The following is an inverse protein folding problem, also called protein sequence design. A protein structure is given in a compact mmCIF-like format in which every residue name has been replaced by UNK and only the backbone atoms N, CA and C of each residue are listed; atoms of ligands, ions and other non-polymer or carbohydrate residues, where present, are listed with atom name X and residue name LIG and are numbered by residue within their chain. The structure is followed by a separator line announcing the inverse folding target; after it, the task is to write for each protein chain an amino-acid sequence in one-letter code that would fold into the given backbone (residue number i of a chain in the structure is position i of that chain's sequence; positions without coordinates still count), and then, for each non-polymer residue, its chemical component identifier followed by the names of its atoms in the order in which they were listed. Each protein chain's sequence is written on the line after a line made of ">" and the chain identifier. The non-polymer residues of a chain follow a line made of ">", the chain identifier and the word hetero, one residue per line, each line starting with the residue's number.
data_IF_514333785603
#
_entry.id   IF_514333785603
#
_cell.length_a   1.000
_cell.length_b   1.000
_cell.length_c   1.000
_cell.angle_alpha   90.00
_cell.angle_beta   90.00
_cell.angle_gamma   90.00
#
_symmetry.space_group_name_H-M   'P 1'
#
loop_
_entity.id
_entity.type
_entity.pdbx_description
1 polymer ?
#
# COMPACT_ATOMS: atom_id res chain seq x y z
N UNK A 1 -6.01 -4.54 18.02
CA UNK A 1 -6.20 -5.43 17.08
C UNK A 1 -5.40 -6.65 16.72
N UNK A 2 -5.70 -7.68 16.06
CA UNK A 2 -4.50 -8.73 15.93
C UNK A 2 -4.44 -8.42 14.52
N UNK A 3 -3.11 -8.60 14.71
CA UNK A 3 -2.06 -8.16 13.21
C UNK A 3 -1.63 -6.92 13.45
N UNK A 4 -2.25 -5.95 14.49
CA UNK A 4 -1.18 -4.76 14.88
C UNK A 4 0.28 -4.80 14.98
N UNK A 5 0.95 -4.30 14.29
CA UNK A 5 2.64 -4.48 14.22
C UNK A 5 2.76 -3.08 15.42
N UNK A 6 3.30 -3.60 16.23
CA UNK A 6 3.72 -2.44 17.71
C UNK A 6 5.28 -2.53 17.66
N UNK A 7 6.11 -1.46 17.75
CA UNK A 7 7.18 -1.51 17.64
C UNK A 7 7.86 -1.07 19.45
N UNK A 8 8.59 -2.65 19.66
CA UNK A 8 8.92 -2.79 20.92
C UNK A 8 10.12 -1.78 21.56
N UNK A 9 10.03 -0.87 22.56
CA UNK A 9 11.23 -0.08 22.78
C UNK A 9 11.71 -0.54 23.58
N UNK A 10 11.74 -1.22 24.73
CA UNK A 10 12.35 -1.94 25.79
C UNK A 10 11.20 -3.25 26.36
N UNK A 11 11.82 -4.18 26.93
CA UNK A 11 11.66 -5.55 27.17
C UNK A 11 11.71 -5.26 29.07
N UNK A 12 10.90 -4.76 29.73
CA UNK A 12 10.81 -4.72 31.21
C UNK A 12 10.04 -6.19 32.00
N UNK A 13 10.54 -6.60 32.71
CA UNK A 13 10.49 -7.90 33.31
C UNK A 13 10.69 -9.23 32.79
N UNK A 14 11.47 -9.37 32.25
CA UNK A 14 12.12 -10.52 31.25
C UNK A 14 10.90 -11.32 30.44
N UNK A 15 10.78 -12.31 30.50
CA UNK A 15 9.80 -13.38 29.44
C UNK A 15 8.51 -13.49 30.72
N UNK A 16 7.34 -13.48 30.43
CA UNK A 16 6.59 -12.79 30.85
C UNK A 16 5.87 -11.68 31.33
N UNK A 17 6.71 -10.78 31.61
CA UNK A 17 7.05 -9.53 31.82
C UNK A 17 6.32 -8.46 30.89
N UNK A 18 6.49 -6.86 30.45
CA UNK A 18 5.80 -6.22 29.78
C UNK A 18 6.90 -5.67 28.72
N UNK A 19 6.34 -4.79 27.85
CA UNK A 19 6.78 -4.58 26.67
C UNK A 19 6.57 -3.09 26.40
N UNK A 20 7.39 -1.91 26.50
CA UNK A 20 7.26 -0.94 26.32
C UNK A 20 7.45 -0.45 24.50
N UNK A 21 5.80 0.47 24.68
CA UNK A 21 5.41 0.65 23.38
C UNK A 21 5.55 2.10 23.12
N UNK A 22 5.00 2.68 22.01
CA UNK A 22 4.95 3.83 21.67
C UNK A 22 3.37 4.32 22.55
N UNK A 23 3.23 4.85 23.49
CA UNK A 23 2.00 5.21 24.26
C UNK A 23 1.45 4.44 25.20
N UNK A 24 2.22 3.32 26.07
CA UNK A 24 2.45 2.67 26.98
C UNK A 24 2.62 1.13 27.36
N UNK A 25 2.46 0.30 27.85
CA UNK A 25 3.18 -0.96 27.85
C UNK A 25 2.05 -2.34 27.65
N UNK A 26 2.67 -3.11 27.05
CA UNK A 26 2.04 -4.52 26.43
C UNK A 26 1.93 -5.66 27.56
N UNK A 27 2.01 -6.52 27.84
CA UNK A 27 1.92 -7.55 28.49
C UNK A 27 2.91 -8.72 27.46
N UNK A 28 4.02 -9.22 27.48
CA UNK A 28 4.78 -10.27 27.01
C UNK A 28 3.70 -11.47 26.40
N UNK A 29 2.79 -11.78 27.35
CA UNK A 29 1.93 -12.77 27.25
C UNK A 29 1.05 -12.38 25.94
N UNK A 30 0.63 -11.34 25.34
CA UNK A 30 -0.12 -10.97 24.56
C UNK A 30 0.38 -9.99 23.61
N UNK A 31 1.65 -9.76 23.50
CA UNK A 31 2.62 -9.94 21.90
C UNK A 31 3.02 -10.79 21.45
N UNK A 32 2.78 -11.28 20.10
CA UNK A 32 3.42 -12.01 19.55
C UNK A 32 4.74 -11.45 18.86
N UNK A 33 5.96 -11.76 19.26
CA UNK A 33 7.35 -11.87 18.74
C UNK A 33 7.25 -12.19 17.11
N UNK A 34 7.35 -10.59 16.19
CA UNK A 34 7.68 -11.36 14.81
C UNK A 34 9.07 -11.39 14.05
N UNK A 35 8.98 -12.24 13.67
CA UNK A 35 10.74 -12.04 12.46
C UNK A 35 11.11 -10.20 12.52
N UNK A 36 12.30 -9.95 12.92
CA UNK A 36 12.89 -8.48 12.61
C UNK A 36 12.41 -8.25 10.88
N UNK A 37 12.50 -8.88 9.89
CA UNK A 37 12.67 -8.41 8.67
C UNK A 37 11.01 -8.60 8.46
N UNK A 38 9.91 -9.21 8.97
CA UNK A 38 9.05 -9.00 8.47
C UNK A 38 8.46 -8.09 9.01
N UNK A 39 8.57 -7.17 10.38
CA UNK A 39 8.49 -6.18 11.21
C UNK A 39 8.69 -5.17 10.03
N UNK A 40 10.42 -4.85 9.63
CA UNK A 40 10.40 -4.18 8.68
C UNK A 40 10.08 -4.06 7.39
N UNK A 41 9.70 -5.08 6.88
CA UNK A 41 8.77 -4.96 5.61
C UNK A 41 7.48 -4.11 5.89
N UNK A 42 6.63 -4.32 6.63
CA UNK A 42 5.45 -3.82 6.75
C UNK A 42 5.54 -2.81 7.42
N UNK A 43 5.76 -1.95 8.66
CA UNK A 43 6.68 -0.87 8.64
C UNK A 43 7.01 0.12 7.40
N UNK A 44 7.91 -0.61 6.14
CA UNK A 44 7.95 0.26 5.24
C UNK A 44 6.91 0.40 4.64
N UNK A 45 6.16 -0.51 3.98
CA UNK A 45 4.44 -0.76 3.51
C UNK A 45 3.76 0.29 3.95
N UNK A 46 3.56 0.48 5.26
CA UNK A 46 2.66 1.64 6.36
C UNK A 46 3.23 2.60 5.74
N UNK A 47 4.80 3.21 5.77
CA UNK A 47 5.36 4.48 5.53
C UNK A 47 4.84 4.89 3.68
N UNK A 48 5.02 3.96 3.09
CA UNK A 48 4.29 4.24 1.60
C UNK A 48 2.98 5.06 1.67
N UNK A 49 2.39 3.71 2.20
CA UNK A 49 1.13 4.23 2.34
C UNK A 49 0.11 5.60 3.05
N UNK A 50 1.56 5.99 3.83
CA UNK A 50 0.68 7.24 4.57
C UNK A 50 1.60 8.41 3.72
N UNK A 51 2.55 8.20 2.79
CA UNK A 51 3.17 9.32 1.71
C UNK A 51 2.28 9.22 0.61
N UNK A 52 1.86 8.14 0.17
CA UNK A 52 0.61 8.24 -1.05
C UNK A 52 -0.38 8.96 -0.61
N UNK A 53 -0.88 9.13 0.52
CA UNK A 53 -2.18 9.78 1.23
C UNK A 53 -1.60 11.46 0.98
N UNK A 54 -0.34 11.71 1.33
CA UNK A 54 -0.17 13.72 1.34
C UNK A 54 -0.78 14.13 -0.25
N UNK A 55 -0.87 13.16 -1.33
CA UNK A 55 -1.19 13.70 -2.20
C UNK A 55 -2.44 13.17 -2.80
N UNK A 56 -3.33 13.33 -1.93
CA UNK A 56 -4.75 13.03 -2.23
C UNK A 56 -5.18 14.85 -2.44
N UNK A 57 -5.88 15.18 -3.51
CA UNK A 57 -6.26 16.14 -3.90
C UNK A 57 -5.51 16.82 -4.84
N UNK A 58 -4.38 16.47 -5.75
CA UNK A 58 -3.63 16.81 -6.11
C UNK A 58 -3.78 16.36 -7.88
N UNK A 59 -3.75 17.14 -8.69
CA UNK A 59 -4.48 16.33 -10.09
C UNK A 59 -4.20 15.55 -10.90
N UNK A 60 -4.84 14.47 -11.73
CA UNK A 60 -4.50 14.00 -12.82
C UNK A 60 -3.86 14.74 -13.80
N UNK A 61 -3.06 13.53 -14.47
CA UNK A 61 -2.65 14.81 -16.40
C UNK A 61 -2.06 13.58 -16.19
N UNK A 62 -2.79 12.70 -17.69
CA UNK A 62 -2.02 11.97 -18.54
C UNK A 62 -0.93 11.58 -18.88
N UNK A 63 -0.33 10.67 -18.21
CA UNK A 63 1.28 10.53 -18.90
C UNK A 63 2.14 11.30 -17.71
N UNK A 64 1.34 12.05 -16.60
CA UNK A 64 2.17 12.16 -15.59
C UNK A 64 2.85 11.70 -14.35
N UNK A 65 4.15 11.71 -14.19
CA UNK A 65 4.42 11.45 -12.94
C UNK A 65 5.18 12.38 -11.71
N UNK A 66 4.51 13.70 -11.81
CA UNK A 66 5.19 14.20 -10.92
C UNK A 66 3.96 15.06 -9.68
N UNK A 67 4.62 15.55 -9.15
CA UNK A 67 3.39 16.15 -8.55
C UNK A 67 2.25 17.43 -8.91
N UNK A 68 3.04 18.02 -10.48
CA UNK A 68 2.20 19.12 -10.91
C UNK A 68 1.37 18.06 -11.87
N UNK A 69 1.11 16.80 -11.68
CA UNK A 69 -0.20 16.05 -12.09
C UNK A 69 0.63 14.60 -12.48
N UNK A 70 -0.72 13.52 -12.42
CA UNK A 70 -0.21 11.91 -11.98
C UNK A 70 -1.27 11.44 -12.98
N UNK A 71 -0.70 10.09 -13.98
CA UNK A 71 -1.30 9.69 -13.71
C UNK A 71 -1.44 8.26 -12.81
N UNK A 72 -2.19 7.13 -12.96
CA UNK A 72 -2.56 5.72 -12.11
C UNK A 72 -1.38 5.39 -12.02
N UNK A 73 -0.30 5.14 -13.35
CA UNK A 73 1.11 4.43 -13.08
C UNK A 73 1.62 5.09 -12.33
N UNK A 74 1.70 6.45 -12.87
CA UNK A 74 2.80 7.74 -12.35
C UNK A 74 2.70 8.30 -10.83
N UNK A 75 1.64 8.20 -10.59
CA UNK A 75 1.45 8.33 -9.08
C UNK A 75 2.30 7.16 -8.34
N UNK A 76 2.35 5.82 -8.88
CA UNK A 76 3.06 4.68 -8.01
C UNK A 76 3.83 4.88 -8.58
N UNK A 77 4.78 4.94 -9.34
CA UNK A 77 6.17 5.68 -10.04
C UNK A 77 6.57 6.12 -8.98
N UNK A 78 6.27 7.38 -9.01
CA UNK A 78 6.42 8.33 -7.84
C UNK A 78 7.02 7.79 -6.31
N UNK A 79 5.70 7.96 -5.93
CA UNK A 79 5.87 7.33 -4.50
C UNK A 79 6.61 6.36 -4.38
N UNK A 80 6.84 4.77 -4.97
CA UNK A 80 7.79 3.79 -4.82
C UNK A 80 8.99 4.53 -5.28
N UNK A 81 9.27 5.47 -6.13
CA UNK A 81 11.22 5.85 -6.13
C UNK A 81 11.50 6.69 -5.29
N UNK A 82 10.22 7.47 -4.57
CA UNK A 82 10.45 8.14 -3.24
C UNK A 82 11.71 7.26 -1.82
N UNK A 83 10.78 5.90 -2.13
CA UNK A 83 11.42 4.56 -0.94
C UNK A 83 12.43 3.94 -1.69
N UNK A 84 12.87 4.36 -2.65
CA UNK A 84 13.93 3.53 -3.39
C UNK A 84 13.63 2.68 -4.36
N UNK A 85 12.27 2.49 -4.79
CA UNK A 85 12.10 1.25 -5.70
C UNK A 85 11.81 1.90 -7.03
N UNK A 86 12.32 0.68 -7.73
CA UNK A 86 12.28 0.79 -9.37
C UNK A 86 11.00 0.00 -9.74
N UNK A 87 9.80 0.58 -10.32
CA UNK A 87 8.81 -0.17 -10.91
C UNK A 87 8.69 0.77 -12.22
N UNK A 88 7.91 -0.73 -13.16
CA UNK A 88 7.90 -0.81 -14.57
C UNK A 88 6.68 0.86 -14.70
N UNK A 89 7.00 1.59 -16.08
CA UNK A 89 6.05 2.60 -15.97
C UNK A 89 4.61 2.09 -16.45
N UNK A 90 4.02 1.19 -17.26
CA UNK A 90 2.05 0.94 -16.95
C UNK A 90 1.77 0.06 -15.96
N UNK A 91 0.71 0.33 -15.75
CA UNK A 91 -0.36 -0.37 -14.65
C UNK A 91 0.29 -1.75 -14.65
N UNK A 92 -0.07 -2.22 -16.44
CA UNK A 92 0.19 -3.55 -16.55
C UNK A 92 1.76 -4.33 -16.35
N UNK A 93 2.51 -3.37 -17.02
CA UNK A 93 4.04 -3.74 -16.72
C UNK A 93 4.74 -3.70 -14.63
N UNK A 94 3.69 -2.97 -14.46
CA UNK A 94 3.71 -2.86 -12.78
C UNK A 94 3.24 -4.14 -12.22
N UNK A 95 2.30 -4.77 -12.97
CA UNK A 95 2.33 -6.50 -12.13
C UNK A 95 3.28 -7.07 -12.64
N UNK A 96 4.62 -7.28 -12.85
CA UNK A 96 5.72 -7.86 -12.61
C UNK A 96 6.91 -7.57 -11.67
N UNK A 97 6.40 -6.18 -11.03
CA UNK A 97 7.14 -5.73 -10.11
C UNK A 97 6.80 -6.89 -8.44
N UNK A 98 8.11 -6.79 -7.99
CA UNK A 98 7.40 -7.25 -6.16
C UNK A 98 6.99 -8.88 -6.27
N UNK A 99 6.23 -9.20 -5.31
CA UNK A 99 5.65 -10.55 -5.15
C UNK A 99 4.04 -10.49 -5.23
N UNK A 100 3.64 -11.38 -5.47
CA UNK A 100 2.13 -11.42 -5.62
C UNK A 100 1.80 -11.54 -4.05
N UNK A 101 0.24 -10.91 -4.11
CA UNK A 101 -0.32 -11.29 -2.84
C UNK A 101 -1.41 -10.87 -3.39
N UNK A 102 -2.65 -12.46 -2.53
CA UNK A 102 -3.94 -12.47 -2.51
C UNK A 102 -4.79 -11.03 -1.93
N UNK A 103 -5.98 -11.01 -2.20
CA UNK A 103 -6.80 -9.73 -2.16
C UNK A 103 -7.01 -10.13 -0.60
N UNK A 104 -6.89 -11.42 0.09
CA UNK A 104 -7.30 -11.59 2.00
C UNK A 104 -5.64 -11.04 2.56
N UNK A 105 -5.28 -11.30 1.74
CA UNK A 105 -3.49 -10.96 2.51
C UNK A 105 -2.81 -9.27 1.97
N UNK A 106 -4.11 -8.59 1.82
CA UNK A 106 -3.28 -6.86 1.51
C UNK A 106 -2.88 -6.61 2.69
N UNK A 107 -1.92 -6.11 2.53
CA UNK A 107 -1.01 -4.83 3.53
C UNK A 107 -1.26 -3.59 3.09
N UNK A 108 -1.13 -3.09 4.26
CA UNK A 108 -0.80 -1.09 3.49
C UNK A 108 0.73 -1.44 2.91
N UNK A 109 1.15 -0.62 1.81
CA UNK A 109 1.78 -0.39 0.49
C UNK A 109 1.58 -1.67 -0.52
N UNK A 110 0.83 -2.49 -0.65
CA UNK A 110 0.67 -3.27 -1.49
C UNK A 110 -0.03 -2.35 -3.15
N UNK A 111 0.52 -2.38 -4.19
CA UNK A 111 -0.03 -1.96 -5.18
C UNK A 111 -1.38 -2.92 -5.65
N UNK A 112 -2.28 -2.24 -5.99
CA UNK A 112 -3.56 -3.26 -6.41
C UNK A 112 -3.89 -2.38 -8.07
N UNK A 113 -4.38 -3.92 -8.38
CA UNK A 113 -4.02 -3.69 -9.85
C UNK A 113 -5.86 -3.87 -10.64
N UNK A 114 -6.29 -3.19 -11.37
CA UNK A 114 -7.99 -3.34 -11.72
C UNK A 114 -7.28 -3.59 -13.16
N UNK A 115 -9.09 -3.70 -13.69
CA UNK A 115 -8.89 -4.21 -15.24
C UNK A 115 -10.58 -3.98 -15.53
N UNK A 116 -10.91 -2.65 -16.32
CA UNK A 116 -12.14 -2.40 -16.47
C UNK A 116 -12.43 -2.78 -17.86
N UNK A 117 -12.29 -3.81 -18.12
CA UNK A 117 -13.10 -4.20 -19.27
C UNK A 117 -11.90 -4.00 -20.92
N UNK A 118 -10.95 -3.91 -20.75
CA UNK A 118 -10.08 -3.93 -21.50
C UNK A 118 -9.30 -5.33 -21.62
N UNK A 119 -9.57 -6.39 -22.50
CA UNK A 119 -9.10 -7.92 -22.37
C UNK A 119 -7.86 -7.80 -23.26
N UNK A 120 -7.31 -6.70 -23.89
CA UNK A 120 -5.96 -7.00 -24.43
C UNK A 120 -4.82 -6.45 -23.26
N UNK A 121 -4.94 -6.08 -22.07
CA UNK A 121 -4.30 -5.37 -21.29
C UNK A 121 -4.41 -6.78 -19.73
N UNK A 122 -2.96 -6.88 -19.03
CA UNK A 122 -3.68 -6.90 -17.71
C UNK A 122 -4.21 -6.54 -16.93
N UNK A 123 -3.74 -5.42 -16.89
CA UNK A 123 -4.34 -4.09 -15.79
C UNK A 123 -4.47 -2.87 -17.01
N UNK A 124 -5.78 -2.28 -16.67
CA UNK A 124 -5.78 -0.56 -16.98
C UNK A 124 -5.94 0.18 -15.85
N UNK A 125 -5.73 0.03 -14.64
CA UNK A 125 -5.33 1.08 -13.34
C UNK A 125 -4.49 0.38 -12.19
N UNK A 126 -3.82 1.23 -11.46
CA UNK A 126 -3.42 0.64 -10.61
C UNK A 126 -3.39 1.80 -9.19
N UNK A 127 -3.42 1.47 -7.80
CA UNK A 127 -2.92 2.12 -7.01
C UNK A 127 -2.46 1.50 -5.80
N UNK A 128 -2.41 2.59 -4.62
CA UNK A 128 -1.90 1.87 -3.42
C UNK A 128 -2.32 1.29 -2.13
N UNK A 129 -2.64 0.45 -1.81
CA UNK A 129 -3.65 -0.07 -0.59
C UNK A 129 -3.27 0.46 0.61
N UNK A 130 -4.29 1.42 1.45
CA UNK A 130 -3.30 1.72 2.98
C UNK A 130 -4.43 1.24 3.96
N UNK A 131 -4.81 0.25 3.98
CA UNK A 131 -5.59 -0.32 4.91
C UNK A 131 -7.24 -0.21 4.67
N UNK A 132 -7.94 -0.96 5.62
CA UNK A 132 -9.59 -0.52 5.69
C UNK A 132 -10.15 -0.65 4.52
N UNK A 133 -9.68 -1.82 4.03
CA UNK A 133 -10.03 -2.44 2.80
C UNK A 133 -10.55 -1.03 1.51
N UNK A 134 -9.13 -0.38 1.92
CA UNK A 134 -9.25 1.23 0.79
C UNK A 134 -7.88 1.83 0.29
N UNK A 135 -7.78 2.31 -1.05
CA UNK A 135 -6.56 2.25 -1.70
C UNK A 135 -6.80 4.01 -2.28
N UNK A 136 -5.39 4.20 -2.58
CA UNK A 136 -5.37 5.74 -2.98
C UNK A 136 -4.51 5.36 -4.39
N UNK A 137 -5.39 6.32 -5.25
CA UNK A 137 -4.59 6.17 -6.66
C UNK A 137 -5.31 7.55 -7.32
N UNK A 138 -4.42 7.45 -8.79
CA UNK A 138 -4.82 8.95 -8.87
C UNK A 138 -6.12 8.53 -10.30
N UNK A 139 -6.80 8.42 -10.32
CA UNK A 139 -8.54 8.59 -10.79
C UNK A 139 -8.54 8.84 -12.10
N UNK A 140 -8.88 10.04 -12.15
CA UNK A 140 -9.59 10.60 -13.30
C UNK A 140 -9.17 12.09 -13.59
N UNK A 141 -9.29 12.81 -14.51
CA UNK A 141 -8.73 14.25 -14.79
C UNK A 141 -9.71 15.32 -14.29
N UNK A 142 -11.19 14.79 -13.71
CA UNK A 142 -11.94 15.18 -12.99
C UNK A 142 -11.84 15.60 -11.28
N UNK A 143 -11.48 14.39 -10.92
CA UNK A 143 -11.46 14.37 -9.38
C UNK A 143 -9.57 13.84 -8.84
N UNK A 144 -8.54 13.64 -9.95
CA UNK A 144 -7.63 13.88 -9.43
C UNK A 144 -7.09 12.60 -8.62
N UNK A 145 -6.45 12.84 -7.36
CA UNK A 145 -5.83 11.40 -6.58
C UNK A 145 -6.69 11.20 -5.46
N UNK A 146 -7.50 10.58 -5.04
CA UNK A 146 -8.46 10.01 -3.86
C UNK A 146 -8.10 8.76 -3.50
N UNK A 147 -9.39 8.51 -2.20
CA UNK A 147 -9.00 7.40 -1.84
C UNK A 147 -10.75 6.70 -2.15
N UNK A 148 -10.50 5.32 -2.54
CA UNK A 148 -11.53 4.80 -2.88
C UNK A 148 -11.82 3.13 -1.89
N UNK A 149 -12.53 2.66 -2.02
CA UNK A 149 -13.34 1.33 -1.67
C UNK A 149 -12.56 0.31 -2.19
N UNK A 150 -12.24 -0.89 -1.47
CA UNK A 150 -11.92 -2.18 -2.85
C UNK A 150 -13.10 -2.91 -2.96
N UNK A 151 -13.74 -2.59 -2.42
CA UNK A 151 -15.36 -3.35 -2.93
C UNK A 151 -15.96 -2.47 -3.58
N UNK A 152 -16.34 -1.45 -3.98
CA UNK A 152 -16.80 -0.71 -4.55
C UNK A 152 -17.26 -1.31 -6.22
N UNK A 153 -18.40 -1.18 -6.64
CA UNK A 153 -19.16 -1.73 -7.54
C UNK A 153 -18.18 -1.36 -8.76
N UNK A 154 -17.41 -0.65 -9.12
CA UNK A 154 -16.48 -0.55 -10.33
C UNK A 154 -15.16 -0.96 -10.00
N UNK A 155 -15.01 -0.93 -8.61
CA UNK A 155 -13.22 -1.79 -8.42
C UNK A 155 -13.35 -3.03 -7.94
N UNK A 156 -14.56 -3.26 -7.03
CA UNK A 156 -14.39 -5.00 -6.81
C UNK A 156 -14.72 -5.98 -7.55
N UNK A 157 -15.45 -5.50 -8.88
CA UNK A 157 -15.50 -6.74 -9.79
C UNK A 157 -14.10 -6.41 -10.76
N UNK A 158 -13.19 -5.67 -10.99
CA UNK A 158 -12.43 -5.23 -11.77
C UNK A 158 -10.86 -5.70 -11.17
N UNK A 159 -10.98 -5.73 -10.31
CA UNK A 159 -9.52 -6.41 -9.15
C UNK A 159 -8.72 -8.10 -9.85
N UNK A 160 -7.71 -7.52 -10.68
CA UNK A 160 -6.67 -7.87 -11.02
C UNK A 160 -5.69 -8.84 -10.42
N UNK A 161 -5.23 -8.54 -9.23
CA UNK A 161 -3.91 -9.16 -9.01
C UNK A 161 -3.84 -7.87 -7.74
N UNK A 162 -2.51 -8.24 -6.99
CA UNK A 162 -1.68 -7.31 -6.21
C UNK A 162 0.14 -7.36 -5.86
N UNK A 163 0.80 -7.04 -5.50
CA UNK A 163 2.17 -6.87 -5.61
C UNK A 163 2.79 -5.91 -4.09
N UNK A 164 3.72 -6.45 -3.95
CA UNK A 164 3.86 -6.31 -2.93
C UNK A 164 5.72 -5.63 -2.62
N UNK A 165 6.11 -4.63 -2.75
CA UNK A 165 7.97 -4.59 -2.88
C UNK A 165 7.98 -4.43 -1.96
N UNK A 166 7.66 -4.03 -0.71
CA UNK A 166 8.54 -3.80 0.62
C UNK A 166 8.67 -5.45 1.14
#
# INVERSE_FOLDING_TARGET
>A
SVGTIVEIEELIGGAGGWYQIDGGYVSSDYVAQVDAAAASAAGKGSEIAQFAQQYVGYPYVYGGSSPSGFDCSGFVTYVCKHFGYSVNRTASAQMDNGTAVSKSQLQPGDLVFFNNGNSSKRATHVGIYIGGNQFVHASTPTVGVIVSDMDSAYYGTGFVGARRLA
#
